data_IF_097367353585
#
_entry.id   IF_097367353585
#
_cell.length_a   1.000
_cell.length_b   1.000
_cell.length_c   1.000
_cell.angle_alpha   90.00
_cell.angle_beta   90.00
_cell.angle_gamma   90.00
#
_symmetry.space_group_name_H-M   'P 1'
#
loop_
_entity.id
_entity.type
_entity.pdbx_description
1 polymer ?
#
# COMPACT_ATOMS: atom_id res chain seq x y z
N UNK A 1 21.53 10.04 8.47
CA UNK A 1 19.82 10.49 7.19
C UNK A 1 20.16 12.41 7.20
N UNK A 2 19.90 12.29 6.00
CA UNK A 2 20.03 13.28 6.19
C UNK A 2 18.29 13.83 5.51
N UNK A 3 18.03 15.24 5.89
CA UNK A 3 16.39 15.87 5.37
C UNK A 3 16.16 15.25 4.32
N UNK A 4 16.79 15.07 3.26
CA UNK A 4 16.18 14.90 1.74
C UNK A 4 16.33 13.61 1.07
N UNK A 5 17.17 12.93 2.06
CA UNK A 5 16.69 11.19 2.16
C UNK A 5 15.61 10.96 2.56
N UNK A 6 15.40 11.01 3.80
CA UNK A 6 14.13 10.85 4.77
C UNK A 6 12.70 11.00 4.15
N UNK A 7 12.80 12.43 3.18
CA UNK A 7 11.55 12.60 2.84
C UNK A 7 11.78 11.82 1.21
N UNK A 8 12.54 11.27 0.33
CA UNK A 8 12.71 10.50 -0.66
C UNK A 8 12.28 9.33 -0.08
N UNK A 9 12.47 8.67 0.48
CA UNK A 9 12.09 7.27 0.89
C UNK A 9 10.45 7.04 1.33
N UNK A 10 10.29 8.25 2.15
CA UNK A 10 8.95 8.61 2.37
C UNK A 10 7.79 8.83 1.28
N UNK A 11 8.59 9.31 -0.06
CA UNK A 11 7.83 9.41 -0.76
C UNK A 11 7.79 8.16 -1.88
N UNK A 12 8.97 7.29 -1.83
CA UNK A 12 9.02 6.18 -2.75
C UNK A 12 8.02 5.02 -2.12
N UNK A 13 7.78 5.36 -0.37
CA UNK A 13 7.10 4.12 0.25
C UNK A 13 5.58 4.62 0.01
N UNK A 14 5.78 6.12 -0.43
CA UNK A 14 4.02 6.24 -0.31
C UNK A 14 3.58 5.85 -1.96
N UNK A 15 4.80 6.20 -2.92
CA UNK A 15 4.43 5.75 -4.01
C UNK A 15 4.02 3.83 -3.95
N UNK A 16 4.82 3.37 -3.53
CA UNK A 16 4.72 1.90 -3.04
C UNK A 16 3.07 1.19 -2.69
N UNK A 17 3.05 2.40 -1.82
CA UNK A 17 1.93 1.93 -1.14
C UNK A 17 0.23 2.39 -1.90
N UNK A 18 0.90 3.18 -2.95
CA UNK A 18 -0.22 3.50 -4.04
C UNK A 18 -0.21 2.52 -5.27
N UNK A 19 0.49 2.18 -5.35
CA UNK A 19 1.12 1.05 -6.23
C UNK A 19 0.50 -0.32 -5.76
N UNK A 20 0.85 -0.61 -4.58
CA UNK A 20 0.23 -2.05 -4.61
C UNK A 20 -1.21 -2.04 -3.99
N UNK A 21 -2.36 -0.62 -4.04
CA UNK A 21 -3.31 -0.71 -4.11
C UNK A 21 -4.15 -0.55 -4.85
N UNK A 22 -3.77 0.29 -5.87
CA UNK A 22 -4.51 0.04 -7.13
C UNK A 22 -3.54 -1.19 -8.13
N UNK A 23 -2.54 -1.84 -7.99
CA UNK A 23 -2.65 -2.96 -8.61
C UNK A 23 -3.29 -4.46 -7.94
N UNK A 24 -3.42 -4.13 -6.33
CA UNK A 24 -4.54 -4.96 -5.57
C UNK A 24 -6.08 -4.76 -6.15
N UNK A 25 -6.70 -3.62 -6.45
CA UNK A 25 -7.80 -3.52 -6.81
C UNK A 25 -7.71 -4.19 -8.16
N UNK A 26 -7.14 -3.84 -9.28
CA UNK A 26 -6.96 -4.39 -10.57
C UNK A 26 -7.17 -5.93 -10.63
N UNK A 27 -6.37 -6.94 -9.75
CA UNK A 27 -6.39 -8.21 -8.97
C UNK A 27 -7.37 -8.70 -8.42
N UNK A 28 -8.05 -7.88 -7.77
CA UNK A 28 -9.30 -8.50 -6.95
C UNK A 28 -10.53 -7.99 -8.28
N UNK A 29 -10.16 -7.32 -9.03
CA UNK A 29 -11.95 -6.96 -10.32
C UNK A 29 -11.58 -8.01 -11.12
N UNK A 30 -10.39 -8.45 -11.60
CA UNK A 30 -10.30 -9.72 -12.53
C UNK A 30 -10.51 -11.01 -11.60
N UNK A 31 -10.33 -11.08 -10.40
CA UNK A 31 -10.61 -12.30 -9.88
C UNK A 31 -12.50 -12.42 -10.02
N UNK A 32 -12.55 -10.91 -9.78
CA UNK A 32 -13.98 -10.84 -9.31
C UNK A 32 -15.24 -11.20 -10.39
N UNK A 33 -14.55 -10.67 -11.53
CA UNK A 33 -15.34 -11.14 -13.28
C UNK A 33 -14.80 -12.54 -13.82
N UNK A 34 -13.86 -13.23 -13.48
CA UNK A 34 -13.30 -14.18 -13.64
C UNK A 34 -14.29 -15.45 -12.99
N UNK A 35 -14.11 -15.40 -11.50
CA UNK A 35 -15.14 -16.70 -11.13
C UNK A 35 -16.63 -16.15 -10.60
N UNK A 36 -16.62 -15.21 -11.02
CA UNK A 36 -18.30 -14.49 -10.77
C UNK A 36 -18.69 -14.12 -9.34
N UNK A 37 -19.95 -13.24 -8.94
CA UNK A 37 -20.09 -12.59 -7.90
C UNK A 37 -19.99 -13.54 -6.45
N UNK A 38 -20.28 -15.29 -6.86
CA UNK A 38 -20.63 -15.98 -5.61
C UNK A 38 -19.30 -16.80 -5.31
N UNK A 39 -18.00 -17.08 -6.20
CA UNK A 39 -17.15 -17.64 -5.92
C UNK A 39 -15.88 -16.54 -5.89
N UNK A 40 -16.03 -15.65 -6.81
CA UNK A 40 -15.18 -14.46 -6.76
C UNK A 40 -15.18 -13.46 -5.86
N UNK A 41 -16.10 -13.35 -4.88
CA UNK A 41 -16.34 -12.51 -3.89
C UNK A 41 -15.73 -12.80 -2.37
N UNK A 42 -15.13 -13.45 -2.12
CA UNK A 42 -14.35 -14.19 -0.98
C UNK A 42 -12.67 -13.88 -1.39
N UNK A 43 -12.15 -14.21 -2.74
CA UNK A 43 -10.77 -14.48 -2.87
C UNK A 43 -10.74 -12.77 -3.24
N UNK A 44 -11.46 -12.46 -3.93
CA UNK A 44 -11.08 -10.99 -4.29
C UNK A 44 -10.91 -9.59 -3.13
N UNK A 45 -12.14 -9.80 -2.24
CA UNK A 45 -11.78 -9.23 -0.92
C UNK A 45 -10.46 -9.28 0.07
N UNK A 46 -10.56 -10.88 0.36
CA UNK A 46 -9.27 -10.90 0.63
C UNK A 46 -7.68 -10.65 0.27
N UNK A 47 -7.53 -10.59 -1.20
CA UNK A 47 -6.53 -10.11 -2.18
C UNK A 47 -6.61 -8.32 -1.87
N UNK A 48 -7.88 -8.13 -2.20
CA UNK A 48 -8.15 -6.77 -1.94
C UNK A 48 -7.07 -6.11 -0.79
N UNK A 49 -7.55 -6.97 0.68
CA UNK A 49 -7.92 -6.18 1.63
C UNK A 49 -6.23 -6.57 2.48
N UNK A 50 -5.77 -8.00 1.75
CA UNK A 50 -4.31 -8.04 2.29
C UNK A 50 -3.07 -6.85 1.08
N UNK A 51 -3.84 -5.82 -0.21
CA UNK A 51 -3.25 -4.82 -0.42
C UNK A 51 -3.60 -3.91 0.01
N UNK A 52 -4.59 -3.73 0.80
CA UNK A 52 -4.83 -2.46 1.39
C UNK A 52 -4.01 -2.32 2.65
N UNK A 53 -3.85 -3.41 3.20
CA UNK A 53 -2.96 -3.55 4.70
C UNK A 53 -1.41 -3.26 4.39
N UNK A 54 -1.14 -3.81 3.52
CA UNK A 54 0.08 -3.54 2.52
C UNK A 54 0.20 -1.98 2.44
N UNK A 55 -0.73 -1.82 1.65
CA UNK A 55 -0.36 -0.37 1.17
C UNK A 55 -0.59 0.65 2.46
N UNK A 56 -0.98 0.39 3.12
CA UNK A 56 -1.34 1.11 4.57
C UNK A 56 0.31 1.39 5.62
N UNK A 57 0.66 0.03 5.94
CA UNK A 57 1.95 -0.25 6.34
C UNK A 57 3.10 0.44 5.51
N UNK A 58 3.10 0.53 4.01
CA UNK A 58 3.98 1.41 3.48
C UNK A 58 3.85 2.96 3.52
N UNK A 59 2.53 3.28 3.80
CA UNK A 59 1.88 4.88 3.91
C UNK A 59 2.68 5.26 5.64
N UNK A 60 2.19 4.29 6.36
CA UNK A 60 2.67 4.32 7.93
C UNK A 60 4.06 4.37 7.62
N UNK A 61 5.03 3.78 7.39
CA UNK A 61 6.59 3.43 7.48
C UNK A 61 7.07 4.70 6.66
N UNK A 62 6.71 5.49 6.08
CA UNK A 62 6.84 6.68 4.94
C UNK A 62 6.89 7.83 5.93
N UNK A 63 5.54 8.04 6.61
CA UNK A 63 5.18 9.30 7.46
C UNK A 63 6.35 8.79 9.08
N UNK A 64 6.75 7.65 9.26
CA UNK A 64 7.60 7.35 10.91
C UNK A 64 8.89 7.87 10.25
N UNK A 65 9.30 8.14 9.16
CA UNK A 65 10.88 8.29 8.82
C UNK A 65 10.96 9.65 8.71
N UNK A 66 9.76 10.37 8.30
CA UNK A 66 10.07 11.76 7.91
C UNK A 66 9.65 12.51 9.97
N UNK A 67 9.08 11.76 10.90
CA UNK A 67 8.54 11.94 12.18
C UNK A 67 9.55 11.40 12.65
N UNK A 68 10.67 10.74 12.42
CA UNK A 68 11.57 10.18 13.20
C UNK A 68 12.67 11.16 12.97
N UNK A 69 12.60 11.45 11.68
CA UNK A 69 14.03 12.51 11.40
C UNK A 69 13.97 13.76 12.00
N UNK A 70 12.38 14.44 11.83
CA UNK A 70 12.06 15.50 13.00
C UNK A 70 12.43 15.59 14.10
N UNK A 71 11.92 14.26 14.73
CA UNK A 71 12.40 14.62 16.22
C UNK A 71 13.49 14.36 16.71
N UNK A 72 14.54 14.17 15.88
CA UNK A 72 16.02 14.04 15.95
C UNK A 72 16.70 14.95 16.38
N UNK A 73 16.07 16.42 16.12
CA UNK A 73 16.53 17.44 16.49
C UNK A 73 16.26 18.01 17.82
#
# INVERSE_FOLDING_TARGET
MTRTEAVDEAAFSGLAGAALLAGGSFVASSIFEAAGPWLGAVPALLVWGVSVYYAVKQFAHGIYTVVADASSR
#
